data_IF_177164361939
#
_entry.id   IF_177164361939
#
_cell.length_a   1.000
_cell.length_b   1.000
_cell.length_c   1.000
_cell.angle_alpha   90.00
_cell.angle_beta   90.00
_cell.angle_gamma   90.00
#
_symmetry.space_group_name_H-M   'P 1'
#
loop_
_entity.id
_entity.type
_entity.pdbx_description
1 polymer ?
#
# COMPACT_ATOMS: atom_id res chain seq x y z
N UNK A 1 -2.10 3.38 13.13
CA UNK A 1 -1.30 2.32 12.42
C UNK A 1 -0.08 3.17 11.35
N UNK A 2 0.83 3.23 11.31
CA UNK A 2 1.62 3.66 10.40
C UNK A 2 2.15 3.07 9.23
N UNK A 3 2.35 3.64 8.44
CA UNK A 3 2.64 3.27 7.12
C UNK A 3 3.60 4.00 6.00
N UNK A 4 4.36 3.31 6.35
CA UNK A 4 5.96 4.46 5.61
C UNK A 4 6.14 4.48 4.63
N UNK A 5 7.07 5.68 3.55
CA UNK A 5 7.10 5.10 2.28
C UNK A 5 7.36 3.96 2.00
N UNK A 6 8.59 3.21 2.37
CA UNK A 6 8.24 2.09 1.69
C UNK A 6 7.28 0.92 1.97
N UNK A 7 7.11 1.06 3.39
CA UNK A 7 5.46 0.48 3.20
C UNK A 7 4.24 0.63 1.91
N UNK A 8 4.71 1.93 2.19
CA UNK A 8 3.12 2.74 0.79
C UNK A 8 3.58 1.55 -0.68
N UNK A 9 5.45 1.85 -0.53
CA UNK A 9 5.49 1.72 -2.61
C UNK A 9 5.40 0.06 -2.56
N UNK A 10 5.94 -0.66 -1.58
CA UNK A 10 5.26 -2.33 -0.98
C UNK A 10 3.91 -2.67 -1.29
N UNK A 11 3.51 -1.96 -0.44
CA UNK A 11 1.73 -2.19 -0.77
C UNK A 11 0.89 -2.28 -1.74
N UNK A 12 1.43 -1.11 -2.95
CA UNK A 12 0.91 -0.49 -3.58
C UNK A 12 1.08 -1.43 -5.21
N UNK A 13 2.32 -1.74 -4.97
CA UNK A 13 2.64 -3.02 -5.76
C UNK A 13 1.88 -4.44 -5.88
N UNK A 14 1.68 -5.07 -4.33
CA UNK A 14 0.77 -5.89 -3.94
C UNK A 14 -0.71 -5.44 -4.63
N UNK A 15 -1.27 -4.46 -3.95
CA UNK A 15 -2.27 -3.83 -4.19
C UNK A 15 -2.83 -3.83 -5.76
N UNK A 16 -1.63 -3.97 -6.60
CA UNK A 16 -1.56 -3.46 -8.34
C UNK A 16 -1.86 -4.88 -8.96
N UNK A 17 -0.90 -5.90 -8.14
CA UNK A 17 -0.96 -6.92 -9.04
C UNK A 17 -1.60 -7.60 -8.26
N UNK A 18 -2.60 -7.54 -7.12
CA UNK A 18 -3.66 -8.73 -6.72
C UNK A 18 -2.65 -9.59 -5.41
N UNK A 19 -2.17 -10.75 -6.10
CA UNK A 19 -1.48 -11.72 -5.03
C UNK A 19 0.01 -11.04 -5.81
N UNK A 20 0.78 -11.22 -4.96
CA UNK A 20 2.43 -11.34 -5.46
C UNK A 20 3.58 -12.18 -4.25
N UNK A 21 4.27 -12.77 -4.94
CA UNK A 21 5.71 -12.95 -4.53
C UNK A 21 6.70 -12.19 -4.07
N UNK A 22 7.16 -11.82 -2.62
CA UNK A 22 8.10 -11.30 -2.60
C UNK A 22 9.34 -10.86 -3.90
N UNK A 23 9.88 -11.65 -4.55
CA UNK A 23 10.08 -11.43 -6.38
C UNK A 23 9.67 -11.00 -7.05
N UNK A 24 8.30 -10.97 -6.91
CA UNK A 24 7.17 -10.57 -7.80
C UNK A 24 7.41 -8.86 -7.44
N UNK A 25 7.41 -8.84 -6.10
CA UNK A 25 7.31 -7.05 -6.10
C UNK A 25 8.89 -6.82 -6.36
N UNK A 26 9.87 -7.63 -5.84
CA UNK A 26 11.43 -7.00 -6.38
C UNK A 26 10.95 -6.69 -7.53
N UNK A 27 10.86 -7.81 -8.40
CA UNK A 27 11.10 -7.13 -9.87
C UNK A 27 10.59 -6.09 -10.26
N UNK A 28 9.48 -5.47 -10.07
CA UNK A 28 8.37 -4.58 -10.17
C UNK A 28 9.48 -2.98 -9.59
N UNK A 29 9.47 -3.40 -8.22
CA UNK A 29 10.35 -2.08 -7.54
C UNK A 29 11.89 -1.91 -7.63
N UNK A 30 12.48 -2.78 -7.97
CA UNK A 30 14.05 -2.97 -8.75
C UNK A 30 14.36 -2.14 -10.02
N UNK A 31 13.49 -1.59 -10.99
CA UNK A 31 13.45 -0.82 -11.74
C UNK A 31 13.06 0.28 -11.29
N UNK A 32 11.81 0.32 -10.74
CA UNK A 32 11.63 2.19 -10.64
C UNK A 32 12.71 2.51 -9.47
N UNK A 33 12.67 1.44 -8.06
CA UNK A 33 13.54 2.02 -6.87
C UNK A 33 14.70 1.32 -6.54
N UNK A 34 15.31 0.62 -7.39
CA UNK A 34 16.66 0.09 -7.25
C UNK A 34 16.55 -0.98 -5.54
N UNK A 35 15.78 -1.51 -4.99
CA UNK A 35 15.50 -1.78 -3.85
C UNK A 35 15.80 -3.30 -3.90
N UNK A 36 16.47 -3.53 -2.99
CA UNK A 36 17.37 -5.21 -2.29
C UNK A 36 16.24 -5.92 -2.23
N UNK A 37 15.47 -7.16 -2.44
CA UNK A 37 15.17 -8.31 -2.15
C UNK A 37 14.78 -8.56 -1.10
N UNK A 38 16.01 -8.71 -0.18
CA UNK A 38 15.71 -8.55 1.14
C UNK A 38 15.44 -7.13 1.72
N UNK A 39 14.94 -6.11 1.65
CA UNK A 39 14.67 -5.07 2.16
C UNK A 39 13.03 -5.02 1.95
N UNK A 40 12.29 -5.68 0.45
CA UNK A 40 11.29 -6.06 0.27
C UNK A 40 10.73 -7.29 0.60
N UNK A 41 11.31 -8.32 0.84
CA UNK A 41 10.67 -9.55 1.80
C UNK A 41 10.47 -8.70 3.08
N UNK A 42 11.42 -8.25 4.24
CA UNK A 42 11.20 -7.37 5.36
C UNK A 42 9.90 -6.66 5.49
N UNK A 43 9.97 -5.87 4.32
CA UNK A 43 8.97 -5.00 4.33
C UNK A 43 7.81 -5.78 4.30
N UNK A 44 7.62 -6.75 3.59
CA UNK A 44 5.97 -7.25 2.99
C UNK A 44 6.10 -8.33 4.41
N UNK A 45 6.75 -8.82 5.39
CA UNK A 45 6.90 -9.57 6.22
C UNK A 45 6.15 -8.30 7.41
N UNK A 46 6.69 -7.56 7.59
CA UNK A 46 5.86 -6.28 8.21
C UNK A 46 4.76 -6.32 8.31
N UNK A 47 4.51 -6.05 6.88
CA UNK A 47 2.98 -5.82 6.70
C UNK A 47 2.08 -6.94 6.97
N UNK A 48 2.29 -7.34 6.28
CA UNK A 48 1.77 -9.60 7.07
C UNK A 48 1.39 -9.26 8.63
N UNK A 49 2.50 -8.84 9.93
CA UNK A 49 2.32 -8.51 11.25
C UNK A 49 1.94 -7.40 11.64
N UNK A 50 1.54 -6.24 10.60
CA UNK A 50 0.92 -5.25 11.13
C UNK A 50 -0.88 -5.47 10.68
N UNK A 51 -1.05 -7.11 9.81
CA UNK A 51 -2.58 -7.12 9.33
C UNK A 51 -3.10 -6.34 8.27
N UNK A 52 -2.16 -5.49 7.67
CA UNK A 52 -2.20 -5.46 6.37
C UNK A 52 -2.77 -6.23 5.23
N UNK A 53 -1.82 -6.99 5.41
CA UNK A 53 -1.18 -7.85 3.96
C UNK A 53 -1.50 -9.51 5.01
N UNK A 54 -2.23 -10.33 4.10
CA UNK A 54 -2.80 -11.62 4.30
C UNK A 54 -1.59 -12.35 3.29
N UNK A 55 -0.52 -13.81 3.93
CA UNK A 55 -0.31 -14.55 2.85
C UNK A 55 -0.72 -16.19 2.81
N UNK A 56 -0.13 -16.49 1.82
CA UNK A 56 -0.36 -17.89 1.68
C UNK A 56 0.72 -18.63 1.13
N UNK A 57 1.13 -19.90 1.73
CA UNK A 57 2.32 -20.77 1.74
C UNK A 57 1.86 -21.20 -0.05
N UNK A 58 2.86 -21.45 -0.49
CA UNK A 58 3.21 -21.75 -2.10
C UNK A 58 4.33 -22.54 -2.32
N UNK A 59 3.83 -24.19 -2.70
CA UNK A 59 5.29 -25.15 -2.79
C UNK A 59 5.01 -25.08 -4.27
N UNK A 60 6.39 -24.88 -4.74
CA UNK A 60 6.89 -24.90 -6.14
C UNK A 60 8.31 -25.83 -5.83
N UNK A 61 9.06 -25.64 -7.07
CA UNK A 61 10.20 -25.84 -7.76
C UNK A 61 11.09 -25.75 -6.50
N UNK A 62 11.42 -24.58 -6.42
CA UNK A 62 12.77 -23.74 -5.19
C UNK A 62 12.43 -24.04 -4.06
N UNK A 63 11.10 -24.80 -3.42
CA UNK A 63 10.41 -25.14 -2.15
C UNK A 63 9.28 -24.26 -1.88
N UNK A 64 9.18 -23.72 -0.58
CA UNK A 64 8.26 -23.04 -0.08
C UNK A 64 8.15 -21.24 -0.14
N UNK A 65 7.22 -20.78 -0.84
CA UNK A 65 7.25 -19.10 -0.56
C UNK A 65 6.31 -18.53 -0.24
N UNK A 66 5.94 -17.28 0.14
CA UNK A 66 4.52 -16.42 0.59
C UNK A 66 4.07 -15.70 -0.64
N UNK A 67 3.09 -15.88 -0.83
CA UNK A 67 2.07 -15.48 -1.77
C UNK A 67 1.60 -13.85 -1.06
N UNK A 68 1.55 -12.64 -1.20
CA UNK A 68 1.18 -11.67 -0.48
C UNK A 68 -0.37 -11.15 -1.37
N UNK A 69 -1.12 -10.68 -0.41
CA UNK A 69 -2.67 -9.95 -0.68
C UNK A 69 -2.87 -9.30 0.11
N UNK A 70 -4.05 -8.15 -0.19
CA UNK A 70 -4.39 -7.36 0.62
C UNK A 70 -5.31 -8.02 1.45
N UNK A 71 -5.18 -7.88 3.12
CA UNK A 71 -5.65 -8.89 4.28
C UNK A 71 -8.07 -8.34 3.81
N UNK A 72 -8.18 -7.07 3.90
CA UNK A 72 -9.09 -6.90 3.86
C UNK A 72 -9.03 -5.11 2.92
N UNK A 73 -9.67 -4.75 1.89
CA UNK A 73 -9.55 -3.39 1.20
C UNK A 73 -9.97 -2.79 2.34
N UNK A 74 -11.47 -2.64 2.12
CA UNK A 74 -12.11 -1.67 2.93
C UNK A 74 -11.80 -1.26 4.57
N UNK A 75 -11.55 -2.82 5.38
CA UNK A 75 -11.14 -2.80 6.71
C UNK A 75 -9.61 -1.97 6.58
N UNK A 76 -8.85 -2.08 6.20
CA UNK A 76 -6.99 -2.06 5.83
C UNK A 76 -7.33 -0.54 5.30
N UNK A 77 -7.72 -0.15 4.51
CA UNK A 77 -7.77 1.63 3.92
C UNK A 77 -8.36 2.34 5.19
N UNK A 78 -9.67 2.08 6.01
CA UNK A 78 -10.01 2.40 7.00
C UNK A 78 -8.86 2.57 8.75
N UNK A 79 -8.38 1.89 8.20
CA UNK A 79 -7.32 1.17 9.62
C UNK A 79 -6.04 2.70 9.53
N UNK A 80 -5.96 2.59 7.94
CA UNK A 80 -4.64 3.10 7.45
C UNK A 80 -4.89 5.05 7.36
N UNK A 81 -5.99 5.45 7.09
CA UNK A 81 -6.21 6.31 7.29
C UNK A 81 -7.15 6.96 8.51
N UNK A 82 -7.61 5.74 9.25
CA UNK A 82 -7.60 6.22 11.11
C UNK A 82 -6.66 7.11 11.94
N UNK A 83 -5.49 5.82 11.20
CA UNK A 83 -3.95 5.97 12.11
C UNK A 83 -3.17 7.62 12.20
N UNK A 84 -3.57 8.00 10.40
CA UNK A 84 -3.11 9.08 9.72
C UNK A 84 -3.46 10.44 10.45
N UNK A 85 -4.55 10.36 10.35
CA UNK A 85 -5.85 11.12 11.12
C UNK A 85 -5.70 11.38 12.65
N UNK A 86 -5.40 10.10 13.62
CA UNK A 86 -5.51 10.50 14.91
C UNK A 86 -3.86 10.50 15.09
N UNK A 87 -2.70 10.10 14.00
CA UNK A 87 -1.58 11.21 14.37
C UNK A 87 -1.65 12.61 14.09
N UNK A 88 -2.55 12.96 13.17
CA UNK A 88 -2.53 14.50 12.99
C UNK A 88 -2.94 15.30 14.11
N UNK A 89 -3.99 14.50 14.52
CA UNK A 89 -5.27 15.20 16.07
C UNK A 89 -4.14 15.45 16.88
N UNK A 90 -3.03 14.19 17.08
CA UNK A 90 -2.18 14.44 18.40
C UNK A 90 -1.42 15.20 17.88
N UNK A 91 -0.71 15.92 17.16
CA UNK A 91 0.42 16.75 17.22
C UNK A 91 -0.18 18.03 16.33
N UNK A 92 -1.56 18.35 16.20
CA UNK A 92 -1.72 19.68 16.02
C UNK A 92 -3.33 20.05 16.28
N UNK A 93 -3.70 18.97 17.33
CA UNK A 93 -5.03 18.87 17.43
C UNK A 93 -6.05 19.44 16.74
N UNK A 94 -7.29 19.69 17.20
CA UNK A 94 -8.86 19.67 16.41
C UNK A 94 -8.96 20.62 15.23
N UNK A 95 -8.09 21.40 15.20
CA UNK A 95 -7.70 22.28 14.30
C UNK A 95 -7.50 21.88 12.59
N UNK A 96 -7.00 20.79 12.88
CA UNK A 96 -6.33 20.27 11.45
C UNK A 96 -6.71 19.27 10.98
N UNK A 97 -8.49 19.09 11.28
CA UNK A 97 -9.57 18.80 10.76
C UNK A 97 -9.60 19.39 9.42
N UNK A 98 -9.91 21.10 9.70
CA UNK A 98 -10.29 22.31 8.78
C UNK A 98 -9.37 22.30 7.86
N UNK A 99 -7.99 21.89 8.27
CA UNK A 99 -6.74 21.68 7.26
C UNK A 99 -6.57 20.70 6.14
N UNK A 100 -7.06 19.65 6.71
CA UNK A 100 -7.30 18.77 5.86
C UNK A 100 -8.49 18.70 4.91
N UNK A 101 -9.78 19.76 5.33
CA UNK A 101 -10.69 19.16 4.64
C UNK A 101 -10.78 20.78 2.98
N UNK A 102 -9.82 21.67 3.87
CA UNK A 102 -8.92 22.67 2.62
C UNK A 102 -8.84 21.84 2.33
N UNK A 103 -7.80 21.06 2.42
CA UNK A 103 -6.42 20.47 0.84
C UNK A 103 -7.50 19.45 0.02
N UNK A 104 -8.46 18.67 0.68
CA UNK A 104 -9.21 17.64 0.03
C UNK A 104 -9.80 18.69 -1.33
N UNK A 105 -10.52 19.85 -0.93
CA UNK A 105 -11.04 20.40 -1.45
C UNK A 105 -10.39 20.85 -2.70
N UNK A 106 -8.93 21.71 -2.60
CA UNK A 106 -8.03 22.26 -3.41
C UNK A 106 -7.27 20.98 -4.46
N UNK A 107 -7.78 19.70 -4.21
CA UNK A 107 -7.20 18.59 -5.12
C UNK A 107 -7.89 18.86 -6.58
N UNK A 108 -7.05 19.18 -7.72
CA UNK A 108 -8.09 19.76 -8.72
C UNK A 108 -9.35 18.90 -9.79
N UNK A 109 -9.85 18.50 -10.26
CA UNK A 109 -10.43 17.44 -10.41
C UNK A 109 -10.46 16.72 -11.81
N UNK A 110 -9.25 17.20 -12.52
CA UNK A 110 -8.66 16.73 -13.49
C UNK A 110 -8.17 16.02 -12.99
N UNK A 111 -6.64 16.56 -11.76
CA UNK A 111 -5.77 15.39 -11.08
C UNK A 111 -6.43 13.88 -10.42
N UNK A 112 -7.69 14.11 -9.77
CA UNK A 112 -8.53 13.00 -9.49
C UNK A 112 -9.11 12.21 -10.59
N UNK A 113 -9.87 12.56 -11.98
CA UNK A 113 -9.73 12.17 -13.05
C UNK A 113 -8.73 11.07 -13.38
N UNK A 114 -7.17 11.76 -13.77
CA UNK A 114 -6.60 10.86 -14.00
C UNK A 114 -5.85 9.93 -13.20
N UNK A 115 -6.33 9.96 -12.11
CA UNK A 115 -5.58 9.17 -11.00
C UNK A 115 -7.19 7.80 -11.14
N UNK A 116 -7.93 8.62 -11.37
CA UNK A 116 -9.32 7.04 -11.41
C UNK A 116 -8.53 6.45 -12.60
N UNK A 117 -8.44 7.02 -13.85
CA UNK A 117 -7.99 6.22 -14.79
C UNK A 117 -6.73 5.20 -14.92
N UNK A 118 -5.85 5.70 -14.16
CA UNK A 118 -4.83 5.15 -13.68
C UNK A 118 -4.74 4.07 -13.04
N UNK A 119 -5.51 4.09 -12.19
CA UNK A 119 -5.63 3.17 -11.18
C UNK A 119 -6.65 1.84 -12.01
N UNK A 120 -7.72 2.31 -12.84
CA UNK A 120 -8.55 1.67 -13.41
C UNK A 120 -7.34 0.68 -14.16
N UNK A 121 -6.73 1.12 -15.06
CA UNK A 121 -5.62 0.58 -16.42
C UNK A 121 -4.71 -0.41 -15.52
N UNK A 122 -4.22 0.42 -14.19
CA UNK A 122 -3.27 -0.50 -13.64
C UNK A 122 -3.59 -1.65 -12.73
N UNK A 123 -5.33 -1.46 -12.61
CA UNK A 123 -5.82 -2.49 -11.53
C UNK A 123 -6.24 -3.82 -12.39
N UNK A 124 -5.94 -3.80 -14.02
CA UNK A 124 -6.57 -4.60 -15.14
C UNK A 124 -8.01 -4.54 -15.29
N UNK A 125 -8.51 -3.40 -14.79
CA UNK A 125 -9.97 -3.41 -14.92
C UNK A 125 -10.49 -2.92 -16.74
N UNK A 126 -11.35 -3.31 -16.71
CA UNK A 126 -11.47 -3.28 -18.54
C UNK A 126 -12.83 -2.30 -18.83
#
# INVERSE_FOLDING_TARGET
>A
MELGDLEAAVLGTVVRLGNASARQVAQDLHSTRGLAYTTISTTLDRLYKKGILSRDEAVGRGGSRYVYRLHSEDKVKGRVVKGFVDRLLTAFGPSIISTLHDYMDEIPKEDLKKLEEKVRRESGQR
#
